data_IF_954017432618
#
_entry.id   IF_954017432618
#
_cell.length_a   1.000
_cell.length_b   1.000
_cell.length_c   1.000
_cell.angle_alpha   90.00
_cell.angle_beta   90.00
_cell.angle_gamma   90.00
#
_symmetry.space_group_name_H-M   'P 1'
#
loop_
_entity.id
_entity.type
_entity.pdbx_description
1 polymer ?
#
# COMPACT_ATOMS: atom_id res chain seq x y z
N UNK A 1 -25.07 -2.29 7.85
CA UNK A 1 -24.32 -2.91 7.99
C UNK A 1 -23.59 -1.86 8.11
N UNK A 2 -22.50 -2.59 9.24
CA UNK A 2 -21.29 -1.17 9.56
C UNK A 2 -20.40 -2.14 8.60
N UNK A 3 -19.34 -2.18 7.92
CA UNK A 3 -18.38 -2.66 7.43
C UNK A 3 -17.16 -2.64 8.27
N UNK A 4 -16.83 -3.85 9.00
CA UNK A 4 -15.36 -4.11 9.87
C UNK A 4 -14.02 -4.16 9.25
N UNK A 5 -13.31 -3.99 9.87
CA UNK A 5 -11.75 -4.02 9.94
C UNK A 5 -11.40 -5.29 8.77
N UNK A 6 -11.58 -6.13 8.88
CA UNK A 6 -11.14 -7.25 8.03
C UNK A 6 -11.69 -7.06 6.63
N UNK A 7 -13.06 -6.87 6.61
CA UNK A 7 -13.65 -6.85 5.12
C UNK A 7 -12.82 -5.18 4.17
N UNK A 8 -12.53 -4.84 4.91
CA UNK A 8 -12.09 -3.09 4.05
C UNK A 8 -10.48 -3.39 4.02
N UNK A 9 -9.81 -4.48 4.94
CA UNK A 9 -8.21 -4.62 4.72
C UNK A 9 -8.28 -5.60 3.58
N UNK A 10 -9.52 -6.41 3.57
CA UNK A 10 -9.54 -7.26 2.10
C UNK A 10 -9.86 -6.86 0.68
N UNK A 11 -10.89 -6.02 0.72
CA UNK A 11 -11.35 -5.06 -0.53
C UNK A 11 -10.15 -4.26 -1.06
N UNK A 12 -8.96 -4.00 0.27
CA UNK A 12 -7.82 -3.30 -0.27
C UNK A 12 -7.29 -4.05 -1.26
N UNK A 13 -6.80 -5.09 -0.37
CA UNK A 13 -5.84 -6.51 -0.96
C UNK A 13 -6.33 -6.79 -2.41
N UNK A 14 -7.71 -6.68 -2.82
CA UNK A 14 -8.37 -6.85 -3.53
C UNK A 14 -8.27 -5.98 -4.77
N UNK A 15 -8.50 -5.03 -4.80
CA UNK A 15 -8.31 -3.49 -5.62
C UNK A 15 -7.18 -3.51 -5.85
N UNK A 16 -6.03 -3.39 -5.16
CA UNK A 16 -4.78 -3.79 -5.41
C UNK A 16 -4.71 -4.66 -6.42
N UNK A 17 -4.73 -6.12 -5.81
CA UNK A 17 -4.36 -7.34 -6.83
C UNK A 17 -5.25 -7.27 -8.23
N UNK A 18 -6.69 -6.76 -7.72
CA UNK A 18 -7.22 -6.73 -9.87
C UNK A 18 -6.23 -5.79 -10.23
N UNK A 19 -5.97 -4.58 -10.17
CA UNK A 19 -5.33 -3.31 -10.64
C UNK A 19 -3.43 -4.25 -11.44
N UNK A 20 -3.20 -4.84 -10.44
CA UNK A 20 -1.57 -5.56 -11.12
C UNK A 20 -2.47 -6.54 -12.31
N UNK A 21 -3.86 -7.58 -11.64
CA UNK A 21 -3.29 -8.53 -12.82
C UNK A 21 -4.22 -7.84 -14.53
N UNK A 22 -4.96 -6.72 -14.18
CA UNK A 22 -5.27 -5.92 -14.99
C UNK A 22 -3.40 -5.29 -16.39
N UNK A 23 -2.64 -4.90 -15.21
CA UNK A 23 -1.82 -4.87 -16.01
C UNK A 23 -1.03 -6.35 -17.20
N UNK A 24 -0.59 -5.59 -18.13
CA UNK A 24 0.21 -6.03 -19.40
C UNK A 24 1.29 -7.34 -18.95
N UNK A 25 2.31 -6.65 -17.93
CA UNK A 25 3.44 -7.24 -17.51
C UNK A 25 3.17 -8.05 -16.32
N UNK A 26 3.76 -9.24 -16.35
CA UNK A 26 3.70 -10.28 -15.34
C UNK A 26 4.39 -9.48 -13.86
N UNK A 27 3.72 -9.86 -12.40
CA UNK A 27 3.96 -9.71 -11.35
C UNK A 27 4.67 -10.29 -10.51
N UNK A 28 5.49 -9.92 -9.23
CA UNK A 28 5.68 -10.80 -8.29
C UNK A 28 4.62 -9.84 -6.90
N UNK A 29 5.16 -8.92 -6.82
CA UNK A 29 4.63 -7.91 -5.59
C UNK A 29 3.85 -6.58 -6.60
N UNK A 30 2.61 -5.87 -5.44
CA UNK A 30 2.34 -4.68 -5.73
C UNK A 30 1.86 -4.41 -4.57
N UNK A 31 2.63 -2.75 -4.55
CA UNK A 31 2.15 -1.98 -3.30
C UNK A 31 1.50 -1.13 -3.41
N UNK A 32 0.82 -0.44 -2.55
CA UNK A 32 0.45 0.75 -2.50
C UNK A 32 0.78 1.71 -0.68
N UNK A 33 0.72 2.66 -1.03
CA UNK A 33 1.76 3.81 0.06
C UNK A 33 0.41 4.68 0.06
N UNK A 34 -0.28 4.82 1.12
CA UNK A 34 -1.45 5.75 1.33
C UNK A 34 -0.59 6.74 2.12
N UNK A 35 -0.59 7.93 2.14
CA UNK A 35 -0.40 9.05 2.88
C UNK A 35 -1.28 10.31 3.43
N UNK A 36 -1.69 10.39 4.55
CA UNK A 36 -2.38 11.34 5.01
C UNK A 36 -0.95 12.44 6.07
N UNK A 37 -1.49 13.35 5.98
CA UNK A 37 -0.53 14.43 7.00
C UNK A 37 -1.63 15.59 7.57
N UNK A 38 -0.92 15.39 8.51
CA UNK A 38 -1.72 17.20 9.19
C UNK A 38 -3.41 17.39 9.16
N UNK A 39 -3.74 18.30 8.15
CA UNK A 39 -5.75 17.79 8.30
C UNK A 39 -5.78 17.13 6.72
N UNK A 40 -5.21 16.57 5.78
CA UNK A 40 -5.30 16.49 4.41
C UNK A 40 -4.31 15.29 4.08
N UNK A 41 -5.36 14.90 3.20
CA UNK A 41 -4.90 13.21 2.55
C UNK A 41 -3.93 14.16 1.48
N UNK A 42 -2.90 13.47 1.64
CA UNK A 42 -1.27 13.72 0.62
C UNK A 42 -1.65 13.13 -1.03
N UNK A 43 -2.21 12.17 -0.96
CA UNK A 43 -2.11 10.87 -1.25
C UNK A 43 -2.25 9.48 -1.45
N UNK A 44 -1.76 8.55 -2.84
CA UNK A 44 -1.71 7.21 -2.76
C UNK A 44 -0.26 7.25 -3.51
N UNK A 45 0.85 6.23 -3.95
CA UNK A 45 1.42 5.57 -4.44
C UNK A 45 1.63 4.17 -4.72
N UNK A 46 1.22 3.74 -6.35
CA UNK A 46 1.33 2.31 -6.67
C UNK A 46 2.54 2.40 -7.10
N UNK A 47 3.15 1.12 -6.51
CA UNK A 47 4.46 0.78 -7.09
C UNK A 47 4.76 -1.31 -7.13
N UNK A 48 4.37 -1.33 -8.50
CA UNK A 48 4.31 -2.63 -9.28
C UNK A 48 5.77 -3.46 -8.79
N UNK A 49 6.03 -3.91 -8.41
CA UNK A 49 7.05 -5.43 -9.08
C UNK A 49 7.60 -6.37 -10.12
N UNK A 50 8.55 -6.95 -10.75
CA UNK A 50 8.93 -8.24 -11.12
C UNK A 50 10.33 -8.18 -11.15
N UNK A 51 11.14 -9.61 -10.39
CA UNK A 51 12.25 -9.77 -10.93
C UNK A 51 13.04 -8.40 -10.37
N UNK A 52 12.34 -8.02 -8.65
CA UNK A 52 13.39 -6.91 -8.30
C UNK A 52 13.18 -5.55 -8.70
N UNK A 53 12.44 -5.10 -10.17
CA UNK A 53 13.05 -4.54 -10.70
C UNK A 53 11.11 -3.63 -10.53
N UNK A 54 11.41 -2.17 -10.57
CA UNK A 54 9.80 -1.57 -10.66
C UNK A 54 9.29 -1.43 -11.96
N UNK A 55 7.99 -1.81 -11.85
CA UNK A 55 7.54 -1.78 -13.08
C UNK A 55 5.71 -0.40 -12.83
N UNK A 56 5.58 0.27 -14.13
CA UNK A 56 4.47 1.37 -13.82
C UNK A 56 3.33 0.71 -13.56
N UNK A 57 2.34 1.07 -12.72
CA UNK A 57 1.50 0.64 -12.71
C UNK A 57 -0.37 1.73 -13.17
N UNK A 58 -1.13 1.15 -13.26
CA UNK A 58 -1.93 2.35 -13.74
C UNK A 58 -3.42 1.77 -12.42
N UNK A 59 -3.25 3.34 -11.77
CA UNK A 59 -4.45 2.55 -10.58
C UNK A 59 -5.52 3.68 -10.72
N UNK A 60 -5.73 4.66 -12.01
CA UNK A 60 -6.74 5.78 -12.18
C UNK A 60 -8.11 5.27 -11.79
N UNK A 61 -8.42 3.60 -12.26
CA UNK A 61 -9.64 3.33 -12.16
C UNK A 61 -10.05 2.72 -10.67
N UNK A 62 -9.03 2.94 -9.82
CA UNK A 62 -9.35 2.05 -8.48
C UNK A 62 -9.45 3.43 -7.32
N UNK A 63 -8.36 4.35 -8.02
CA UNK A 63 -8.00 5.86 -7.24
C UNK A 63 -9.24 5.85 -6.21
N UNK A 64 -10.47 6.44 -6.39
CA UNK A 64 -11.51 6.75 -5.34
C UNK A 64 -11.50 5.85 -4.15
N UNK A 65 -11.95 4.61 -5.20
CA UNK A 65 -12.35 3.58 -4.08
C UNK A 65 -10.84 3.18 -3.19
N UNK A 66 -9.79 2.88 -3.52
CA UNK A 66 -9.26 3.18 -2.61
C UNK A 66 -8.95 3.85 -1.42
N UNK A 67 -8.60 5.12 -1.97
CA UNK A 67 -9.14 6.45 -1.10
C UNK A 67 -9.72 6.54 -0.21
N UNK A 68 -11.92 5.93 -0.13
CA UNK A 68 -12.17 5.66 0.23
C UNK A 68 -12.42 4.60 1.07
N UNK A 69 -11.93 3.54 1.01
CA UNK A 69 -11.05 2.16 2.02
C UNK A 69 -10.20 2.66 3.31
N UNK A 70 -9.22 3.46 3.11
CA UNK A 70 -8.03 3.70 3.72
C UNK A 70 -8.75 4.53 4.72
N UNK A 71 -8.90 5.54 4.24
CA UNK A 71 -10.31 6.72 4.85
C UNK A 71 -10.97 5.93 5.81
N UNK A 72 -11.52 4.77 5.48
CA UNK A 72 -12.55 4.35 6.11
C UNK A 72 -11.68 3.39 7.35
N UNK A 73 -10.71 3.00 7.12
CA UNK A 73 -9.45 2.44 7.80
C UNK A 73 -9.08 2.81 9.15
N UNK A 74 -9.06 3.88 8.06
CA UNK A 74 -8.32 5.13 9.33
C UNK A 74 -8.77 5.22 10.33
N UNK A 75 -9.90 5.57 10.38
CA UNK A 75 -11.15 6.09 11.32
C UNK A 75 -11.32 4.46 12.14
N UNK A 76 -11.78 3.30 11.78
CA UNK A 76 -12.08 2.11 12.22
C UNK A 76 -10.85 2.09 13.09
N UNK A 77 -9.44 2.04 12.76
CA UNK A 77 -8.33 1.60 13.62
C UNK A 77 -8.03 2.78 14.54
N UNK A 78 -8.64 4.13 14.90
CA UNK A 78 -8.33 4.58 15.45
C UNK A 78 -8.26 4.16 17.11
N UNK A 79 -7.16 4.54 17.66
CA UNK A 79 -7.62 4.45 19.32
C UNK A 79 -7.83 5.47 19.94
N UNK A 80 -9.00 5.27 20.79
CA UNK A 80 -9.03 6.48 21.90
C UNK A 80 -8.52 7.24 22.25
N UNK A 81 -7.70 8.42 22.43
CA UNK A 81 -6.52 8.65 23.17
C UNK A 81 -5.21 9.38 21.98
N UNK A 82 -4.95 8.36 21.01
CA UNK A 82 -4.20 8.13 20.30
C UNK A 82 -4.51 9.59 18.99
N UNK A 83 -3.15 8.90 18.52
CA UNK A 83 -3.40 9.81 16.94
C UNK A 83 -3.66 8.61 15.86
N UNK A 84 -3.89 9.07 14.94
CA UNK A 84 -4.01 8.00 13.48
C UNK A 84 -2.67 8.11 12.92
N UNK A 85 -2.73 6.65 12.19
CA UNK A 85 -1.58 6.58 11.18
C UNK A 85 -1.29 7.73 10.43
N UNK A 86 -0.41 7.84 9.63
CA UNK A 86 0.28 9.10 8.97
C UNK A 86 0.19 8.40 7.53
N UNK A 87 1.04 7.16 7.69
CA UNK A 87 0.98 6.00 6.31
C UNK A 87 0.73 4.48 6.36
N UNK A 88 0.18 4.52 5.37
CA UNK A 88 0.05 2.86 5.71
C UNK A 88 0.73 2.27 4.29
N UNK A 89 1.00 1.23 4.54
CA UNK A 89 1.70 0.32 3.67
C UNK A 89 0.89 -0.77 3.32
N UNK A 90 0.37 -1.45 2.10
CA UNK A 90 -0.31 -2.59 1.94
C UNK A 90 0.08 -3.14 0.86
N UNK A 91 0.49 -4.65 0.96
CA UNK A 91 1.56 -5.13 -0.72
C UNK A 91 0.74 -6.54 -0.36
N UNK A 92 0.50 -6.87 -1.62
CA UNK A 92 0.05 -8.31 -2.22
C UNK A 92 1.52 -8.82 -3.24
N UNK A 93 1.81 -10.17 -2.61
CA UNK A 93 2.40 -10.98 -3.23
C UNK A 93 1.41 -11.79 -4.02
N UNK A 94 1.76 -12.09 -5.30
CA UNK A 94 0.94 -12.44 -6.52
C UNK A 94 1.58 -14.36 -5.91
N UNK A 95 2.89 -14.47 -5.53
CA UNK A 95 2.80 -16.02 -5.53
C UNK A 95 2.51 -16.39 -3.92
N UNK A 96 1.53 -17.04 -4.08
CA UNK A 96 0.87 -17.79 -2.39
C UNK A 96 -0.07 -16.85 -1.88
N UNK A 97 -0.30 -16.33 -2.61
CA UNK A 97 -1.68 -14.98 -2.35
C UNK A 97 -1.66 -14.15 -1.00
N UNK A 98 -0.73 -13.83 -0.31
CA UNK A 98 -0.42 -13.03 0.62
C UNK A 98 -0.59 -11.52 0.67
N UNK A 99 -1.38 -11.04 1.76
CA UNK A 99 -1.64 -9.67 1.79
C UNK A 99 -0.87 -9.34 3.46
N UNK A 100 -0.08 -8.42 2.92
CA UNK A 100 0.27 -7.70 4.13
C UNK A 100 0.22 -5.94 4.36
N UNK A 101 -0.22 -5.71 5.25
CA UNK A 101 -0.33 -4.20 6.04
C UNK A 101 0.59 -3.57 6.98
N UNK A 102 1.27 -2.25 7.15
CA UNK A 102 2.08 -2.00 7.96
C UNK A 102 2.03 -0.44 7.71
N UNK A 103 1.61 0.39 9.53
CA UNK A 103 1.01 1.04 9.37
C UNK A 103 2.55 2.08 10.19
N UNK A 104 2.76 2.96 10.07
CA UNK A 104 3.45 4.23 10.19
C UNK A 104 2.80 6.04 10.57
N UNK A 105 2.96 5.70 12.43
CA UNK A 105 2.37 6.87 13.12
C UNK A 105 3.19 8.43 13.34
N UNK A 106 4.88 8.28 12.94
CA UNK A 106 5.53 9.61 13.42
C UNK A 106 6.72 9.57 11.84
N UNK A 107 6.97 8.48 11.12
CA UNK A 107 8.17 9.34 10.20
C UNK A 107 6.98 9.20 8.52
N UNK A 108 7.06 10.32 8.48
CA UNK A 108 6.44 11.14 7.32
C UNK A 108 6.89 10.82 5.85
N UNK A 109 8.31 9.86 6.26
CA UNK A 109 9.29 9.91 5.05
C UNK A 109 8.86 8.23 4.87
N UNK A 110 8.60 7.32 6.01
CA UNK A 110 8.92 6.11 5.58
C UNK A 110 7.80 5.43 4.64
N UNK A 111 8.85 4.74 3.72
CA UNK A 111 8.33 4.14 2.45
C UNK A 111 7.74 5.05 1.12
N UNK A 112 8.53 6.59 1.30
CA UNK A 112 8.87 7.46 -0.04
C UNK A 112 9.52 7.13 -1.10
N UNK A 113 8.62 6.96 -2.29
CA UNK A 113 9.58 6.73 -3.22
C UNK A 113 9.52 7.89 -4.24
N UNK A 114 10.91 8.40 -4.03
CA UNK A 114 11.06 9.62 -4.71
C UNK A 114 11.73 8.95 -6.42
N UNK A 115 12.25 10.38 -7.09
CA UNK A 115 13.56 9.84 -8.19
C UNK A 115 14.82 9.63 -7.90
N UNK A 116 15.25 9.94 -6.69
CA UNK A 116 16.28 10.07 -6.01
C UNK A 116 16.94 8.47 -5.28
N UNK A 117 15.65 8.18 -4.47
CA UNK A 117 15.76 6.55 -4.23
C UNK A 117 14.58 5.21 -4.90
N UNK A 118 14.78 6.04 -5.90
CA UNK A 118 14.18 4.62 -6.96
C UNK A 118 14.52 3.36 -6.90
N UNK A 119 16.15 3.06 -7.25
CA UNK A 119 16.53 2.53 -7.12
C UNK A 119 16.48 1.11 -5.93
N UNK A 120 16.14 1.64 -5.03
CA UNK A 120 16.45 1.01 -3.25
C UNK A 120 14.68 1.07 -3.48
N UNK A 121 13.79 1.38 -3.71
CA UNK A 121 12.18 1.36 -3.87
C UNK A 121 11.85 -0.30 -3.51
N UNK A 122 12.50 -1.37 -4.52
CA UNK A 122 12.35 -3.24 -4.23
C UNK A 122 12.85 -2.84 -2.43
N UNK A 123 14.22 -2.51 -1.96
CA UNK A 123 14.12 -2.83 -0.69
C UNK A 123 13.57 -2.58 0.43
N UNK A 124 13.01 -0.63 -0.01
CA UNK A 124 12.52 -0.12 1.17
C UNK A 124 10.84 -0.33 1.11
N UNK A 125 10.58 -0.50 0.49
CA UNK A 125 9.15 -1.56 0.18
C UNK A 125 8.77 -2.94 0.85
N UNK A 126 9.47 -3.52 -0.07
CA UNK A 126 9.40 -4.90 -0.35
C UNK A 126 9.81 -5.74 0.16
N UNK A 127 11.26 -5.18 0.96
CA UNK A 127 12.42 -5.42 2.35
C UNK A 127 11.57 -5.55 3.38
N UNK A 128 10.65 -4.30 3.67
CA UNK A 128 10.04 -4.04 4.97
C UNK A 128 9.00 -5.03 5.45
N UNK A 129 7.92 -5.30 4.23
CA UNK A 129 6.71 -6.33 4.63
C UNK A 129 7.25 -7.71 4.53
N UNK A 130 7.95 -8.30 3.16
CA UNK A 130 9.09 -9.44 3.32
C UNK A 130 10.08 -9.50 2.85
N UNK A 131 10.72 -9.57 4.54
CA UNK A 131 12.25 -9.35 4.66
C UNK A 131 12.72 -10.21 3.67
N UNK A 132 12.08 -11.50 3.70
CA UNK A 132 12.56 -13.39 2.90
C UNK A 132 12.52 -12.83 1.29
N UNK A 133 12.23 -11.80 0.94
CA UNK A 133 12.27 -11.32 -0.32
C UNK A 133 13.82 -11.05 -0.72
N UNK A 134 14.28 -10.29 0.27
CA UNK A 134 15.69 -9.85 -0.10
C UNK A 134 16.93 -10.84 -0.33
N UNK A 135 16.88 -11.99 0.43
CA UNK A 135 17.60 -13.06 0.53
C UNK A 135 17.57 -14.15 -1.26
#
# INVERSE_FOLDING_TARGET
MTTTRDEITINIGNLIGQAANASTDTWDYVAYVFSYEGNGLIGGQALLYKDRNQIKLLTRPIRKELRTNFLRLREITRVDGDDYWIRCLAVVKNEGKKFKMLFEFDDASRWEITPANARDAYKIVIGDVFPEALE
#
